data_IF_295550883877
#
_entry.id   IF_295550883877
#
_cell.length_a   1.000
_cell.length_b   1.000
_cell.length_c   1.000
_cell.angle_alpha   90.00
_cell.angle_beta   90.00
_cell.angle_gamma   90.00
#
_symmetry.space_group_name_H-M   'P 1'
#
loop_
_entity.id
_entity.type
_entity.pdbx_description
1 polymer ?
#
# COMPACT_ATOMS: atom_id res chain seq x y z
N UNK A 1 -14.21 -3.52 6.13
CA UNK A 1 -13.15 -3.60 4.85
C UNK A 1 -14.12 -3.37 3.48
N UNK A 2 -12.91 -2.79 2.79
CA UNK A 2 -13.41 -2.68 1.01
C UNK A 2 -13.35 -3.80 0.49
N UNK A 3 -14.52 -3.62 -0.27
CA UNK A 3 -13.60 -4.96 -1.62
C UNK A 3 -12.88 -5.13 -1.82
N UNK A 4 -11.99 -4.49 -2.61
CA UNK A 4 -11.10 -4.28 -2.65
C UNK A 4 -10.18 -4.83 -1.63
N UNK A 5 -9.78 -4.22 -0.28
CA UNK A 5 -9.02 -5.05 0.51
C UNK A 5 -8.99 -6.66 0.76
N UNK A 6 -10.41 -7.12 0.66
CA UNK A 6 -10.55 -8.41 0.61
C UNK A 6 -10.21 -9.58 -0.52
N UNK A 7 -9.75 -8.89 -1.69
CA UNK A 7 -8.92 -9.36 -2.23
C UNK A 7 -7.88 -10.17 -2.17
N UNK A 8 -7.33 -11.33 -3.11
CA UNK A 8 -6.01 -11.79 -2.75
C UNK A 8 -4.95 -11.28 -3.71
N UNK A 9 -3.58 -11.02 -3.70
CA UNK A 9 -2.53 -10.28 -4.18
C UNK A 9 -2.38 -11.49 -5.54
N UNK A 10 -2.54 -11.58 -6.51
CA UNK A 10 -2.08 -12.45 -7.67
C UNK A 10 -0.60 -12.47 -8.00
N UNK A 11 -0.12 -13.52 -8.58
CA UNK A 11 1.27 -13.75 -8.93
C UNK A 11 1.55 -12.77 -9.92
N UNK A 12 2.29 -12.64 -10.24
CA UNK A 12 2.17 -11.02 -11.58
C UNK A 12 4.12 -12.15 -12.50
N UNK A 13 3.99 -12.12 -13.58
CA UNK A 13 5.31 -12.52 -14.63
C UNK A 13 6.41 -11.09 -14.20
N UNK A 14 7.29 -11.52 -13.38
CA UNK A 14 8.84 -10.73 -13.84
C UNK A 14 8.54 -10.16 -14.91
N UNK A 15 8.95 -8.65 -15.13
CA UNK A 15 8.77 -8.03 -16.24
C UNK A 15 7.32 -7.74 -17.39
N UNK A 16 6.30 -8.11 -16.65
CA UNK A 16 5.04 -7.71 -16.81
C UNK A 16 4.93 -6.21 -16.75
N UNK A 17 4.12 -5.31 -18.19
CA UNK A 17 3.89 -4.50 -18.04
C UNK A 17 3.20 -4.02 -16.85
N UNK A 18 3.64 -2.60 -16.35
CA UNK A 18 2.74 -1.93 -15.26
C UNK A 18 0.92 -1.47 -15.87
N UNK A 19 0.34 -1.83 -14.78
CA UNK A 19 -1.19 -1.25 -15.36
C UNK A 19 -1.90 0.35 -15.58
N UNK A 20 -2.52 0.23 -16.25
CA UNK A 20 -2.74 0.86 -17.32
C UNK A 20 -3.63 2.39 -16.82
N UNK A 21 -3.00 3.71 -17.37
CA UNK A 21 -3.77 5.13 -16.91
C UNK A 21 -5.21 4.86 -16.56
N UNK A 22 -6.01 4.10 -16.97
CA UNK A 22 -7.69 4.20 -17.24
C UNK A 22 -7.68 2.81 -15.74
N UNK A 23 -6.83 1.97 -15.56
CA UNK A 23 -7.10 1.08 -14.55
C UNK A 23 -6.41 1.68 -13.33
N UNK A 24 -5.75 2.35 -13.55
CA UNK A 24 -5.23 3.28 -12.07
C UNK A 24 -6.20 4.07 -11.68
N UNK A 25 -6.99 4.61 -12.81
CA UNK A 25 -8.13 5.79 -12.00
C UNK A 25 -9.27 5.16 -11.37
N UNK A 26 -9.56 3.43 -12.35
CA UNK A 26 -10.96 3.20 -11.84
C UNK A 26 -10.11 2.55 -10.29
N UNK A 27 -8.73 2.40 -10.08
CA UNK A 27 -8.50 1.59 -9.03
C UNK A 27 -8.20 2.31 -7.78
N UNK A 28 -7.44 4.04 -8.46
CA UNK A 28 -7.75 4.54 -7.26
C UNK A 28 -8.87 5.40 -6.71
N UNK A 29 -9.92 5.49 -7.37
CA UNK A 29 -11.12 6.11 -6.96
C UNK A 29 -11.93 4.81 -5.86
N UNK A 30 -11.15 3.76 -5.41
CA UNK A 30 -11.62 2.86 -4.35
C UNK A 30 -10.64 3.10 -3.08
N UNK A 31 -9.11 3.93 -3.39
CA UNK A 31 -8.71 4.22 -2.24
C UNK A 31 -8.19 5.81 -2.31
N UNK A 32 -9.45 6.74 -2.10
CA UNK A 32 -8.81 8.22 -2.36
C UNK A 32 -8.47 9.14 -1.69
N UNK A 33 -7.98 8.55 -0.67
CA UNK A 33 -6.55 9.35 0.45
C UNK A 33 -5.32 8.55 0.24
N UNK A 34 -4.97 8.17 -0.88
CA UNK A 34 -3.67 7.85 -1.18
C UNK A 34 -3.51 8.29 -2.32
N UNK A 35 -1.93 9.08 -2.04
CA UNK A 35 -1.61 9.54 -3.03
C UNK A 35 -0.77 8.66 -4.20
N UNK A 36 -1.01 9.23 -5.42
CA UNK A 36 -0.56 8.92 -6.83
C UNK A 36 1.25 10.15 -6.99
N UNK A 37 2.19 9.02 -6.80
CA UNK A 37 3.51 10.03 -6.28
C UNK A 37 4.23 9.21 -7.64
N UNK A 38 5.27 9.95 -8.33
CA UNK A 38 6.39 9.48 -9.28
C UNK A 38 7.82 9.84 -8.76
N UNK A 39 8.58 8.78 -8.31
CA UNK A 39 10.03 8.73 -7.36
C UNK A 39 10.32 8.20 -8.89
N UNK A 40 11.42 8.84 -9.14
CA UNK A 40 12.07 8.51 -10.26
C UNK A 40 11.81 8.08 -11.68
N UNK A 41 10.86 8.53 -12.19
CA UNK A 41 10.04 7.68 -13.08
C UNK A 41 9.16 6.63 -12.50
N UNK A 42 9.19 6.43 -12.10
CA UNK A 42 8.21 4.68 -11.35
C UNK A 42 6.64 5.32 -10.31
N UNK A 43 5.72 5.35 -11.17
CA UNK A 43 4.48 5.61 -10.15
C UNK A 43 4.55 4.55 -8.72
N UNK A 44 4.24 5.19 -7.71
CA UNK A 44 4.09 4.54 -6.36
C UNK A 44 2.38 5.12 -5.90
N UNK A 45 2.08 4.43 -5.13
CA UNK A 45 1.28 4.22 -3.86
C UNK A 45 1.49 5.54 -2.86
N UNK A 46 1.08 5.91 -2.35
CA UNK A 46 1.78 6.92 -0.98
C UNK A 46 0.62 7.05 -0.06
N UNK A 47 0.35 7.21 1.13
CA UNK A 47 -0.15 7.74 2.10
C UNK A 47 0.49 7.76 3.42
N UNK A 48 0.22 9.06 4.56
CA UNK A 48 0.82 8.88 5.77
C UNK A 48 -0.33 8.45 6.44
N UNK A 49 -0.20 7.68 7.74
CA UNK A 49 -0.40 7.39 8.93
C UNK A 49 0.10 8.11 10.29
N UNK A 50 -1.12 8.66 11.18
CA UNK A 50 -0.97 9.25 12.41
C UNK A 50 -0.95 8.88 13.66
N UNK A 51 -0.06 8.38 14.60
CA UNK A 51 -0.44 8.14 15.83
C UNK A 51 0.45 8.94 16.91
N UNK A 52 -0.27 8.88 17.95
CA UNK A 52 0.06 9.57 19.38
C UNK A 52 1.69 9.25 20.05
N UNK A 53 2.16 8.77 19.62
CA UNK A 53 3.62 8.00 19.96
C UNK A 53 4.46 7.38 18.91
N UNK A 54 5.69 7.29 19.34
CA UNK A 54 6.70 5.89 18.55
C UNK A 54 5.75 4.61 18.71
N UNK A 55 5.36 4.22 19.97
CA UNK A 55 4.81 2.78 20.23
C UNK A 55 3.73 2.07 19.06
N UNK A 56 2.92 3.28 18.69
CA UNK A 56 1.29 3.15 17.99
C UNK A 56 1.89 2.73 16.80
N UNK A 57 3.04 3.70 16.29
CA UNK A 57 3.42 3.79 14.74
C UNK A 57 4.53 2.27 14.42
N UNK A 58 5.13 2.17 15.51
CA UNK A 58 5.75 1.02 15.14
C UNK A 58 5.30 -0.54 15.51
N UNK A 59 3.72 -0.36 16.06
CA UNK A 59 2.88 -1.26 16.11
C UNK A 59 2.07 -1.95 14.89
N UNK A 60 1.65 -0.38 14.17
CA UNK A 60 1.28 -0.36 12.78
C UNK A 60 2.15 -1.05 11.90
N UNK A 61 3.35 -0.43 11.57
CA UNK A 61 4.29 -0.79 10.68
C UNK A 61 4.32 -2.81 10.83
N UNK A 62 4.02 -3.13 12.09
CA UNK A 62 4.50 -4.66 12.16
C UNK A 62 3.45 -5.13 11.63
N UNK A 63 2.08 -4.73 12.05
CA UNK A 63 1.21 -5.29 11.07
C UNK A 63 0.45 -5.25 9.63
N UNK A 64 1.27 -4.04 9.16
CA UNK A 64 1.12 -3.93 7.65
C UNK A 64 2.56 -5.03 7.25
N UNK A 65 3.38 -5.02 7.90
CA UNK A 65 4.93 -6.13 7.53
C UNK A 65 4.26 -7.52 7.39
N UNK A 66 3.51 -7.61 8.59
CA UNK A 66 2.49 -9.22 8.97
C UNK A 66 2.07 -9.56 7.39
N UNK A 67 1.28 -8.54 7.31
CA UNK A 67 0.06 -8.19 6.11
C UNK A 67 0.72 -8.13 4.95
N UNK A 68 1.96 -7.78 4.57
CA UNK A 68 2.82 -8.23 3.51
C UNK A 68 3.49 -9.07 3.01
N UNK A 69 4.16 -9.80 4.28
CA UNK A 69 4.98 -10.91 4.15
C UNK A 69 3.95 -12.09 3.92
N UNK A 70 1.85 -12.31 4.41
CA UNK A 70 0.90 -13.10 3.79
C UNK A 70 0.53 -13.20 2.44
N UNK A 71 0.93 -12.03 1.90
CA UNK A 71 0.41 -11.37 0.80
C UNK A 71 2.00 -11.95 -0.38
N UNK A 72 3.10 -11.81 0.15
CA UNK A 72 4.20 -12.16 -0.99
C UNK A 72 4.48 -10.55 -1.41
N UNK A 73 3.71 -9.67 -0.91
CA UNK A 73 3.68 -8.11 -1.66
C UNK A 73 4.25 -6.92 -0.35
N UNK A 74 5.39 -6.59 -0.27
CA UNK A 74 6.08 -5.54 0.47
C UNK A 74 6.34 -4.21 -0.17
N UNK A 75 5.81 -3.47 1.01
CA UNK A 75 5.84 -2.13 0.94
C UNK A 75 7.29 -1.58 1.50
N UNK A 76 7.51 -0.11 1.01
CA UNK A 76 8.02 0.66 1.76
C UNK A 76 7.80 1.19 3.13
N UNK A 77 8.29 1.17 4.24
CA UNK A 77 7.75 1.42 5.27
C UNK A 77 8.46 2.62 5.98
N UNK A 78 8.49 3.90 6.55
CA UNK A 78 9.24 5.05 7.08
C UNK A 78 8.50 5.42 8.14
N UNK A 79 8.81 4.49 9.19
CA UNK A 79 8.42 4.49 10.60
C UNK A 79 8.99 6.01 11.14
N UNK A 80 8.41 6.88 12.19
CA UNK A 80 8.93 8.29 12.47
C UNK A 80 8.08 8.43 14.19
N UNK A 81 8.56 9.08 14.62
CA UNK A 81 7.88 9.54 15.58
C UNK A 81 6.54 10.41 15.75
N UNK A 82 4.95 9.59 15.89
CA UNK A 82 3.72 9.78 15.38
C UNK A 82 3.04 9.69 14.47
N UNK A 83 4.10 8.72 13.51
CA UNK A 83 4.01 8.88 11.54
C UNK A 83 4.57 7.18 11.37
N UNK A 84 3.79 6.91 10.46
CA UNK A 84 4.23 6.09 9.43
C UNK A 84 3.80 6.19 7.73
N UNK A 85 5.12 6.46 7.27
CA UNK A 85 4.85 6.61 5.67
C UNK A 85 4.64 5.55 5.11
N UNK A 86 3.50 5.15 4.36
CA UNK A 86 3.21 3.65 3.16
C UNK A 86 3.72 4.08 2.04
N UNK A 87 4.55 3.39 1.65
CA UNK A 87 4.27 3.48 -0.27
C UNK A 87 4.17 2.01 -0.91
N UNK A 88 3.49 1.54 -2.16
CA UNK A 88 3.02 0.82 -2.86
C UNK A 88 3.62 0.54 -3.87
N UNK A 89 4.40 -0.03 -4.47
CA UNK A 89 4.60 -0.16 -5.81
C UNK A 89 5.14 -1.48 -6.37
N UNK A 90 5.34 -2.03 -7.38
CA UNK A 90 5.87 -3.29 -7.40
C UNK A 90 6.88 -3.09 -8.40
N UNK A 91 8.29 -3.63 -8.18
CA UNK A 91 9.68 -2.88 -8.50
C UNK A 91 9.95 -3.72 -9.66
N UNK A 92 9.16 -5.56 -9.94
CA UNK A 92 9.89 -6.01 -11.25
C UNK A 92 8.68 -5.45 -12.20
N UNK A 93 7.87 -4.79 -12.28
CA UNK A 93 6.91 -4.04 -13.42
C UNK A 93 7.45 -3.05 -13.50
N UNK A 94 8.20 -2.44 -13.11
CA UNK A 94 8.79 -0.50 -12.95
C UNK A 94 7.51 0.11 -13.08
N UNK A 95 6.80 0.00 -12.20
CA UNK A 95 5.47 0.79 -11.63
C UNK A 95 4.69 -0.03 -10.90
N UNK A 96 3.18 0.25 -10.71
CA UNK A 96 1.96 0.02 -10.09
C UNK A 96 1.30 -1.43 -11.05
N UNK A 97 0.85 -2.24 -9.68
CA UNK A 97 -0.32 -3.93 -10.25
C UNK A 97 -1.38 -3.37 -9.30
N UNK A 98 -2.13 -4.54 -10.11
CA UNK A 98 -3.45 -4.00 -9.60
C UNK A 98 -3.00 -4.39 -7.27
N UNK A 99 -1.78 -5.37 -6.92
CA UNK A 99 -1.54 -6.06 -5.64
C UNK A 99 -1.23 -4.73 -4.96
N UNK A 100 -0.92 -3.59 -5.95
CA UNK A 100 0.03 -2.31 -5.12
C UNK A 100 -1.96 -1.68 -4.18
N UNK A 101 -2.89 -1.61 -5.31
CA UNK A 101 -4.18 -0.75 -4.47
C UNK A 101 -4.94 -1.95 -3.69
N UNK A 102 -4.60 -3.17 -3.98
CA UNK A 102 -5.30 -4.41 -2.89
C UNK A 102 -4.61 -3.91 -1.35
N UNK A 103 -2.81 -3.77 -1.31
CA UNK A 103 -2.57 -3.53 -0.14
C UNK A 103 -2.80 -2.72 0.61
N UNK A 104 -2.83 -1.32 -0.18
CA UNK A 104 -2.92 -0.29 -0.01
C UNK A 104 -4.56 -0.19 0.48
N UNK A 105 -5.40 -0.85 -0.19
CA UNK A 105 -6.56 -0.61 0.60
C UNK A 105 -6.65 -1.68 2.39
N UNK A 106 -5.65 -2.52 2.04
CA UNK A 106 -5.79 -3.46 3.71
C UNK A 106 -5.02 -2.85 4.60
N UNK A 107 -3.77 -1.70 4.00
CA UNK A 107 -3.47 -1.03 4.90
C UNK A 107 -4.27 -0.15 6.01
N UNK A 108 -5.49 0.54 4.89
CA UNK A 108 -6.36 1.33 5.58
C UNK A 108 -6.98 0.59 6.89
N UNK A 109 -7.17 -0.79 6.81
CA UNK A 109 -8.26 -1.23 7.44
C UNK A 109 -7.60 -1.67 8.45
N UNK A 110 -6.07 -2.03 8.54
CA UNK A 110 -5.27 -2.40 9.50
C UNK A 110 -4.92 -0.94 10.48
N UNK A 111 -5.23 0.50 9.39
CA UNK A 111 -5.05 1.50 10.37
C UNK A 111 -6.38 1.65 11.09
N UNK A 112 -7.97 1.35 10.51
CA UNK A 112 -8.66 1.42 11.81
C UNK A 112 -8.97 0.51 12.65
N UNK A 113 -8.49 -0.41 12.31
CA UNK A 113 -8.44 -1.39 13.16
C UNK A 113 -7.89 -1.16 14.84
N UNK A 114 -6.75 -0.44 14.16
CA UNK A 114 -5.68 -0.25 15.55
C UNK A 114 -6.05 1.02 16.23
N UNK A 115 -7.11 2.06 15.64
CA UNK A 115 -7.23 3.20 16.28
C UNK A 115 -9.24 2.73 16.80
N UNK A 116 -9.50 1.79 16.73
CA UNK A 116 -11.15 1.07 17.57
C UNK A 116 -10.27 0.75 18.99
#
# INVERSE_FOLDING_TARGET
MTELAQQKCQPYQSGSSPITAEEITALQAKIPDWNLLEYEGIPRLQKLYKFANFQGAIAFTNAVGEAAEKEGHHPALLTEWGKVTVSWWTHDVGGLHQNDFIMAARTDDIYRQQKA
#
